data_IF_202339235957
#
_entry.id   IF_202339235957
#
_cell.length_a   1.000
_cell.length_b   1.000
_cell.length_c   1.000
_cell.angle_alpha   90.00
_cell.angle_beta   90.00
_cell.angle_gamma   90.00
#
_symmetry.space_group_name_H-M   'P 1'
#
loop_
_entity.id
_entity.type
_entity.pdbx_description
1 polymer ?
#
# COMPACT_ATOMS: atom_id res chain seq x y z
N UNK A 1 -10.92 -18.36 -18.07
CA UNK A 1 -9.64 -17.40 -17.30
C UNK A 1 -10.49 -16.28 -17.62
N UNK A 2 -11.27 -15.81 -16.64
CA UNK A 2 -11.94 -14.22 -16.58
C UNK A 2 -10.41 -13.09 -15.98
N UNK A 3 -10.67 -12.67 -17.34
CA UNK A 3 -9.39 -11.60 -17.50
C UNK A 3 -10.21 -10.63 -16.32
N UNK A 4 -9.57 -9.81 -15.34
CA UNK A 4 -9.96 -8.66 -14.51
C UNK A 4 -9.80 -7.57 -15.47
N UNK A 5 -11.33 -7.24 -15.73
CA UNK A 5 -11.39 -6.32 -16.91
C UNK A 5 -10.32 -5.05 -16.40
N UNK A 6 -9.71 -4.03 -16.94
CA UNK A 6 -9.13 -3.19 -16.76
C UNK A 6 -10.11 -1.73 -15.98
N UNK A 7 -11.80 -1.66 -15.92
CA UNK A 7 -12.70 -1.24 -15.33
C UNK A 7 -12.71 -1.42 -13.53
N UNK A 8 -12.42 -3.27 -13.79
CA UNK A 8 -12.42 -3.95 -12.15
C UNK A 8 -10.93 -3.47 -11.71
N UNK A 9 -9.43 -3.30 -12.06
CA UNK A 9 -8.88 -2.90 -11.55
C UNK A 9 -8.78 -1.42 -11.39
N UNK A 10 -9.14 -0.47 -12.54
CA UNK A 10 -9.86 1.04 -11.48
C UNK A 10 -10.47 1.27 -10.27
N UNK A 11 -11.58 0.06 -10.24
CA UNK A 11 -12.46 0.11 -9.34
C UNK A 11 -11.29 -0.38 -7.79
N UNK A 12 -10.56 -1.38 -8.01
CA UNK A 12 -9.57 -1.40 -6.73
C UNK A 12 -8.80 -0.54 -6.23
N UNK A 13 -7.99 0.19 -7.60
CA UNK A 13 -7.06 1.42 -6.84
C UNK A 13 -7.85 2.48 -6.42
N UNK A 14 -9.29 2.37 -6.93
CA UNK A 14 -9.88 3.81 -6.66
C UNK A 14 -10.32 3.28 -5.23
N UNK A 15 -10.99 1.97 -4.96
CA UNK A 15 -11.37 1.66 -3.47
C UNK A 15 -9.76 1.71 -2.71
N UNK A 16 -8.68 1.89 -2.82
CA UNK A 16 -7.57 1.82 -1.95
C UNK A 16 -7.51 3.34 -1.54
N UNK A 17 -7.53 3.94 -3.10
CA UNK A 17 -7.65 5.62 -2.82
C UNK A 17 -8.36 6.31 -1.79
N UNK A 18 -9.89 5.82 -1.99
CA UNK A 18 -10.95 5.78 -1.43
C UNK A 18 -10.79 5.80 0.36
N UNK A 19 -9.86 4.43 0.38
CA UNK A 19 -9.28 4.12 1.77
C UNK A 19 -8.60 5.19 2.70
N UNK A 20 -7.59 5.26 1.71
CA UNK A 20 -6.59 6.12 2.26
C UNK A 20 -7.35 7.62 2.17
N UNK A 21 -7.77 8.10 1.47
CA UNK A 21 -8.55 9.32 1.81
C UNK A 21 -9.45 9.46 3.17
N UNK A 22 -10.39 8.42 3.35
CA UNK A 22 -10.99 8.15 4.67
C UNK A 22 -10.13 8.43 5.38
N UNK A 23 -9.00 7.50 5.68
CA UNK A 23 -8.24 7.61 6.65
C UNK A 23 -7.16 9.08 6.71
N UNK A 24 -7.14 9.92 5.68
CA UNK A 24 -6.53 11.14 5.93
C UNK A 24 -7.46 11.99 6.30
N UNK A 25 -9.07 12.11 6.18
CA UNK A 25 -9.96 13.49 6.67
C UNK A 25 -10.29 12.62 7.91
N UNK A 26 -10.74 11.35 8.14
CA UNK A 26 -10.89 10.56 9.86
C UNK A 26 -9.86 10.82 10.56
N UNK A 27 -8.55 10.70 10.01
CA UNK A 27 -7.59 10.39 10.79
C UNK A 27 -7.28 11.53 12.12
N UNK A 28 -7.88 12.70 12.07
CA UNK A 28 -7.65 13.65 13.10
C UNK A 28 -9.14 13.13 14.21
N UNK A 29 -10.16 12.05 13.78
CA UNK A 29 -10.85 12.08 14.86
C UNK A 29 -10.64 10.59 15.42
N UNK A 30 -9.55 10.04 14.43
CA UNK A 30 -9.40 8.70 14.68
C UNK A 30 -8.40 8.75 16.30
N UNK A 31 -8.96 7.56 17.30
CA UNK A 31 -8.13 7.45 18.46
C UNK A 31 -6.36 7.10 17.63
N UNK A 32 -5.14 7.41 18.31
CA UNK A 32 -3.74 6.78 18.17
C UNK A 32 -3.64 5.37 17.62
N UNK A 33 -4.32 4.14 18.53
CA UNK A 33 -4.47 3.30 18.01
C UNK A 33 -5.21 2.65 16.89
N UNK A 34 -6.38 3.48 16.60
CA UNK A 34 -7.18 2.95 15.40
C UNK A 34 -6.27 3.27 14.41
N UNK A 35 -5.50 4.43 14.46
CA UNK A 35 -4.69 5.19 13.03
C UNK A 35 -4.02 4.31 12.70
N UNK A 36 -3.01 3.84 14.17
CA UNK A 36 -2.41 2.89 13.90
C UNK A 36 -2.25 1.64 13.26
N UNK A 37 -3.80 0.83 13.53
CA UNK A 37 -4.33 -0.41 13.06
C UNK A 37 -4.48 -0.29 11.51
N UNK A 38 -4.96 1.16 11.26
CA UNK A 38 -5.45 1.41 10.17
C UNK A 38 -3.78 1.60 8.73
N UNK A 39 -3.06 2.08 9.86
CA UNK A 39 -1.77 2.12 9.33
C UNK A 39 -0.67 0.47 9.19
N UNK A 40 -1.21 -0.41 9.81
CA UNK A 40 -0.91 -1.71 9.34
C UNK A 40 -1.54 -2.37 8.37
N UNK A 41 -2.72 -2.44 8.53
CA UNK A 41 -3.54 -3.25 7.39
C UNK A 41 -3.28 -2.37 6.20
N UNK A 42 -3.11 -1.13 5.66
CA UNK A 42 -2.16 -0.24 4.62
C UNK A 42 -0.69 -0.96 3.91
N UNK A 43 -0.15 -1.72 5.20
CA UNK A 43 1.37 -1.94 5.63
C UNK A 43 1.17 -3.05 4.95
N UNK A 44 0.18 -4.33 5.42
CA UNK A 44 0.29 -5.62 5.38
C UNK A 44 -0.48 -6.06 4.33
N UNK A 45 -1.54 -5.53 4.02
CA UNK A 45 -2.60 -5.82 2.78
C UNK A 45 -2.87 -5.09 1.54
N UNK A 46 -2.80 -3.76 1.53
CA UNK A 46 -2.71 -2.81 0.71
C UNK A 46 -1.80 -2.83 -0.40
N UNK A 47 -0.61 -2.64 0.33
CA UNK A 47 0.61 -2.37 -0.48
C UNK A 47 0.94 -3.55 -0.99
N UNK A 48 1.08 -4.56 -0.82
CA UNK A 48 1.62 -5.58 -1.26
C UNK A 48 0.52 -5.84 -2.37
N UNK A 49 -0.69 -5.91 -1.86
CA UNK A 49 -1.53 -6.16 -3.28
C UNK A 49 -1.42 -5.25 -4.10
N UNK A 50 -1.45 -4.35 -4.01
CA UNK A 50 -1.49 -2.99 -5.22
C UNK A 50 -0.06 -3.25 -5.91
N UNK A 51 1.28 -3.58 -5.19
CA UNK A 51 2.39 -4.03 -6.00
C UNK A 51 2.14 -4.75 -7.14
N UNK A 52 2.17 -6.30 -6.33
CA UNK A 52 1.50 -7.20 -7.26
C UNK A 52 0.80 -7.03 -8.27
N UNK A 53 -0.28 -5.85 -8.14
CA UNK A 53 -1.25 -6.22 -9.41
C UNK A 53 0.16 -5.06 -10.11
N UNK A 54 0.45 -4.18 -9.91
CA UNK A 54 1.58 -3.20 -10.76
C UNK A 54 2.69 -4.28 -11.56
N UNK A 55 3.20 -5.18 -10.71
CA UNK A 55 3.87 -6.48 -11.06
C UNK A 55 3.07 -7.19 -12.22
N UNK A 56 2.08 -7.68 -12.08
CA UNK A 56 1.23 -8.42 -13.04
C UNK A 56 0.60 -7.63 -14.24
N UNK A 57 0.31 -6.39 -14.05
CA UNK A 57 0.52 -5.43 -15.26
C UNK A 57 1.36 -5.16 -15.82
N UNK A 58 2.38 -5.04 -15.50
CA UNK A 58 3.78 -4.49 -16.07
C UNK A 58 4.31 -6.32 -16.79
N UNK A 59 4.01 -6.95 -16.33
CA UNK A 59 4.15 -8.69 -17.26
C UNK A 59 3.21 -8.63 -19.00
N UNK A 60 2.27 -7.78 -18.92
CA UNK A 60 1.15 -7.79 -19.67
C UNK A 60 1.09 -6.76 -20.74
N UNK A 61 2.23 -5.99 -20.54
CA UNK A 61 2.63 -4.59 -21.12
C UNK A 61 3.32 -4.73 -22.30
N UNK A 62 3.40 -4.39 -23.73
CA UNK A 62 4.61 -4.54 -24.62
C UNK A 62 5.29 -3.15 -24.81
N UNK A 63 4.77 -2.05 -23.86
CA UNK A 63 5.43 -0.69 -24.24
C UNK A 63 6.36 -0.57 -23.07
N UNK A 64 7.54 -0.49 -23.30
CA UNK A 64 9.20 -0.22 -22.32
C UNK A 64 8.58 0.64 -21.23
N UNK A 65 8.29 1.66 -22.29
CA UNK A 65 8.19 3.44 -21.18
C UNK A 65 6.95 2.80 -19.63
N UNK A 66 6.24 2.14 -20.66
CA UNK A 66 4.99 1.58 -19.25
C UNK A 66 5.93 1.07 -18.78
N UNK A 67 6.27 -0.13 -18.77
CA UNK A 67 6.53 -1.37 -17.95
C UNK A 67 7.48 -0.44 -17.31
N UNK A 68 8.47 -0.11 -17.46
CA UNK A 68 9.58 0.47 -15.98
C UNK A 68 8.68 1.83 -15.52
N UNK A 69 7.80 2.24 -15.81
CA UNK A 69 7.13 3.50 -15.19
C UNK A 69 6.29 3.11 -13.80
N UNK A 70 5.43 1.38 -14.50
CA UNK A 70 4.70 0.64 -13.48
C UNK A 70 5.51 0.03 -12.35
N UNK A 71 6.94 -0.46 -12.38
CA UNK A 71 7.80 -0.92 -11.90
C UNK A 71 8.16 0.21 -10.90
N UNK A 72 9.21 1.51 -11.15
CA UNK A 72 8.98 2.31 -10.52
C UNK A 72 7.86 2.58 -9.25
N UNK A 73 6.96 2.84 -9.74
CA UNK A 73 5.48 3.18 -8.96
C UNK A 73 5.62 2.01 -8.22
N UNK A 74 5.52 0.71 -8.35
CA UNK A 74 5.74 -0.60 -7.61
C UNK A 74 6.39 -0.33 -6.61
N UNK A 75 7.70 -0.32 -6.66
CA UNK A 75 8.91 -0.10 -6.11
C UNK A 75 8.50 1.05 -5.07
N UNK A 76 7.99 2.36 -5.27
CA UNK A 76 7.30 3.26 -4.30
C UNK A 76 6.40 2.68 -3.39
N UNK A 77 5.24 2.15 -3.65
CA UNK A 77 4.20 1.76 -2.92
C UNK A 77 4.72 0.33 -2.26
N UNK A 78 5.71 -0.47 -2.41
CA UNK A 78 6.61 -1.63 -1.35
C UNK A 78 7.07 -0.97 -0.97
N UNK A 79 8.23 0.46 -1.26
CA UNK A 79 9.03 0.97 0.21
C UNK A 79 8.12 2.10 1.48
N UNK A 80 6.85 2.27 0.99
CA UNK A 80 6.47 3.24 2.07
C UNK A 80 5.48 2.20 2.64
N UNK A 81 5.00 0.50 2.45
CA UNK A 81 4.68 -0.30 3.39
C UNK A 81 5.91 -0.57 4.02
N UNK A 82 7.02 -0.83 3.61
CA UNK A 82 8.24 -1.13 4.63
C UNK A 82 8.73 -0.21 5.24
N UNK A 83 8.45 1.04 5.18
CA UNK A 83 8.79 2.22 5.94
C UNK A 83 7.92 2.19 7.13
N UNK A 84 6.41 1.99 7.40
CA UNK A 84 5.76 1.98 8.38
C UNK A 84 6.20 0.68 9.35
N UNK A 85 6.29 -0.39 8.88
CA UNK A 85 6.35 -1.63 9.48
C UNK A 85 8.00 -1.26 10.22
N UNK A 86 8.79 -0.58 9.38
CA UNK A 86 9.90 -0.53 10.02
C UNK A 86 10.76 0.67 11.27
N UNK A 87 9.15 1.93 11.01
CA UNK A 87 9.01 2.66 11.89
C UNK A 87 8.41 2.23 13.19
N UNK A 88 7.50 0.91 13.08
CA UNK A 88 6.76 -0.22 14.35
C UNK A 88 8.13 -0.90 14.71
N UNK A 89 8.69 -1.44 13.94
CA UNK A 89 9.57 -2.24 14.26
C UNK A 89 10.82 -1.88 15.63
N UNK A 90 11.03 0.11 15.54
CA UNK A 90 11.92 0.58 15.97
C UNK A 90 11.87 0.92 17.31
N UNK A 91 9.82 1.33 17.16
CA UNK A 91 9.23 1.67 18.55
C UNK A 91 9.04 0.49 19.20
N UNK A 92 8.93 -0.84 18.87
CA UNK A 92 8.81 -1.99 19.99
C UNK A 92 10.02 -1.95 20.42
N UNK A 93 11.35 -2.07 19.73
CA UNK A 93 12.41 -2.26 20.19
C UNK A 93 12.70 -1.79 21.61
N UNK A 94 12.28 0.04 21.24
CA UNK A 94 12.98 1.47 22.45
C UNK A 94 12.12 1.05 23.50
N UNK A 95 10.71 0.08 23.71
CA UNK A 95 10.06 0.35 24.73
C UNK A 95 10.78 -0.99 25.60
N UNK A 96 10.67 -2.09 24.55
CA UNK A 96 11.36 -2.94 25.22
C UNK A 96 12.92 -2.77 25.90
N UNK A 97 13.85 -1.94 25.66
CA UNK A 97 14.80 -1.85 25.46
C UNK A 97 14.52 -0.28 26.96
N UNK A 98 13.83 0.00 27.64
CA UNK A 98 13.36 1.06 28.51
C UNK A 98 12.25 0.17 29.87
N UNK A 99 12.30 -1.50 29.51
CA UNK A 99 11.72 -1.87 30.55
C UNK A 99 12.65 -3.06 31.20
#
# INVERSE_FOLDING_TARGET
MASLSAGALTLLLAGGVLVILIAAVFGSRLSVDMRRRIELALALVFYPGAASLLLWRAAMQDDRLLVVGTLIFAGLVVWNGVRIVRARLRRANNIEAAS
#
